data_IF_485135034414
#
_entry.id   IF_485135034414
#
_cell.length_a   1.000
_cell.length_b   1.000
_cell.length_c   1.000
_cell.angle_alpha   90.00
_cell.angle_beta   90.00
_cell.angle_gamma   90.00
#
_symmetry.space_group_name_H-M   'P 1'
#
loop_
_entity.id
_entity.type
_entity.pdbx_description
1 polymer ?
#
# COMPACT_ATOMS: atom_id res chain seq x y z
N UNK A 1 69.42 -27.05 -53.67
CA UNK A 1 70.87 -26.52 -52.55
C UNK A 1 70.26 -24.82 -51.90
N UNK A 2 70.68 -25.25 -50.88
CA UNK A 2 69.96 -24.26 -49.61
C UNK A 2 69.96 -23.05 -50.10
N UNK A 3 68.76 -21.85 -49.91
CA UNK A 3 69.18 -20.48 -48.80
C UNK A 3 68.01 -20.30 -48.39
N UNK A 4 68.04 -20.24 -46.87
CA UNK A 4 66.85 -19.91 -46.04
C UNK A 4 66.38 -18.21 -45.94
N UNK A 5 65.31 -17.74 -45.60
CA UNK A 5 64.76 -16.39 -45.00
C UNK A 5 63.74 -16.92 -44.40
N UNK A 6 63.86 -16.49 -42.93
CA UNK A 6 62.96 -16.57 -41.79
C UNK A 6 62.52 -15.00 -41.93
N UNK A 7 61.03 -14.82 -42.19
CA UNK A 7 60.42 -13.60 -41.67
C UNK A 7 59.83 -14.02 -40.08
N UNK A 8 59.91 -13.04 -39.12
CA UNK A 8 59.04 -13.05 -37.63
C UNK A 8 57.66 -12.43 -38.18
N UNK A 9 56.54 -12.76 -37.08
CA UNK A 9 55.39 -11.61 -37.76
C UNK A 9 55.25 -11.77 -35.71
N UNK A 10 55.47 -10.84 -35.01
CA UNK A 10 54.63 -10.26 -33.68
C UNK A 10 53.29 -10.74 -33.94
N UNK A 11 53.71 -11.15 -32.88
CA UNK A 11 51.82 -11.41 -31.96
C UNK A 11 51.28 -10.20 -31.24
N UNK A 12 50.57 -9.48 -31.26
CA UNK A 12 49.73 -8.00 -30.34
C UNK A 12 49.26 -9.01 -29.93
N UNK A 13 48.97 -8.95 -28.14
CA UNK A 13 48.20 -9.26 -27.61
C UNK A 13 46.63 -8.41 -27.19
N UNK A 14 45.67 -8.80 -28.21
CA UNK A 14 44.44 -7.60 -27.49
C UNK A 14 44.12 -7.73 -26.10
N UNK A 15 44.13 -7.34 -25.64
CA UNK A 15 43.60 -6.81 -24.70
C UNK A 15 41.75 -6.71 -24.44
N UNK A 16 41.20 -8.16 -24.65
CA UNK A 16 39.74 -8.01 -24.39
C UNK A 16 39.54 -7.13 -22.73
N UNK A 17 38.94 -5.75 -23.05
CA UNK A 17 38.99 -5.16 -21.54
C UNK A 17 37.14 -6.01 -21.44
N UNK A 18 36.62 -6.70 -20.79
CA UNK A 18 34.81 -7.45 -20.31
C UNK A 18 34.81 -6.44 -19.90
N UNK A 19 33.57 -5.50 -19.68
CA UNK A 19 33.21 -4.76 -19.22
C UNK A 19 31.96 -5.88 -18.48
N UNK A 20 32.21 -5.85 -17.63
CA UNK A 20 31.26 -6.71 -16.48
C UNK A 20 30.36 -5.75 -15.79
N UNK A 21 29.29 -5.79 -16.62
CA UNK A 21 27.72 -5.76 -16.08
C UNK A 21 27.46 -5.76 -14.81
N UNK A 22 27.78 -4.30 -14.01
CA UNK A 22 27.21 -4.43 -12.75
C UNK A 22 25.56 -5.13 -12.84
N UNK A 23 24.58 -6.30 -12.94
CA UNK A 23 23.40 -6.19 -12.66
C UNK A 23 23.07 -5.54 -11.06
N UNK A 24 22.84 -4.46 -11.14
CA UNK A 24 21.73 -3.99 -10.00
C UNK A 24 21.07 -4.97 -9.82
N UNK A 25 20.62 -6.29 -8.32
CA UNK A 25 19.67 -6.59 -8.28
C UNK A 25 18.42 -5.93 -7.88
N UNK A 26 17.60 -5.71 -8.15
CA UNK A 26 16.03 -4.99 -7.78
C UNK A 26 16.10 -5.75 -6.65
N UNK A 27 15.57 -4.69 -5.59
CA UNK A 27 15.33 -5.05 -3.98
C UNK A 27 14.23 -5.84 -4.21
N UNK A 28 14.26 -6.85 -3.48
CA UNK A 28 13.35 -8.22 -3.63
C UNK A 28 12.29 -7.26 -2.65
N UNK A 29 10.99 -7.61 -2.96
CA UNK A 29 9.47 -7.38 -2.35
C UNK A 29 9.59 -7.85 -0.87
N UNK A 30 10.17 -7.60 0.32
CA UNK A 30 9.92 -8.73 1.76
C UNK A 30 8.55 -9.63 1.34
N UNK A 31 8.92 -10.67 1.86
CA UNK A 31 7.85 -11.48 2.14
C UNK A 31 6.94 -11.32 3.17
N UNK A 32 5.95 -11.78 3.28
CA UNK A 32 5.08 -11.75 4.34
C UNK A 32 4.41 -12.95 4.87
N UNK A 33 5.21 -13.60 5.36
CA UNK A 33 4.34 -15.02 5.89
C UNK A 33 3.50 -14.84 7.18
N UNK A 34 2.71 -15.21 7.00
CA UNK A 34 2.08 -15.57 7.87
C UNK A 34 1.93 -16.65 8.84
N UNK A 35 2.22 -15.83 10.06
CA UNK A 35 1.90 -16.38 11.64
C UNK A 35 0.46 -17.34 11.72
N UNK A 36 1.00 -18.60 11.45
CA UNK A 36 -0.74 -19.50 11.62
C UNK A 36 -1.19 -19.44 12.53
N UNK A 37 -0.33 -19.57 13.75
CA UNK A 37 -1.28 -19.21 15.24
C UNK A 37 -2.14 -18.27 15.59
N UNK A 38 -2.29 -17.32 14.54
CA UNK A 38 -2.68 -15.73 14.85
C UNK A 38 -3.66 -15.87 13.69
N UNK A 39 -4.93 -16.30 14.29
CA UNK A 39 -6.50 -16.68 13.91
C UNK A 39 -7.49 -15.35 13.56
N UNK A 40 -7.20 -14.99 14.41
CA UNK A 40 -8.22 -13.75 14.60
C UNK A 40 -7.21 -12.30 15.72
N UNK A 41 -7.62 -11.25 15.09
CA UNK A 41 -6.71 -10.12 15.72
C UNK A 41 -7.82 -8.52 15.82
N UNK A 42 -7.09 -8.15 16.75
CA UNK A 42 -7.88 -6.67 16.39
C UNK A 42 -6.80 -5.68 16.02
N UNK A 43 -7.46 -5.02 14.82
CA UNK A 43 -6.63 -4.63 14.03
C UNK A 43 -6.67 -2.76 14.40
N UNK A 44 -5.55 -2.35 15.46
CA UNK A 44 -5.84 -0.45 15.84
C UNK A 44 -6.00 0.28 14.71
N UNK A 45 -5.97 1.43 14.62
CA UNK A 45 -6.12 2.38 14.02
C UNK A 45 -4.48 3.06 13.80
N UNK A 46 -3.82 2.57 14.75
CA UNK A 46 -2.24 3.03 15.30
C UNK A 46 -1.26 1.90 14.34
N UNK A 47 -2.12 0.82 13.67
CA UNK A 47 -1.37 0.73 12.53
C UNK A 47 -1.12 0.76 11.49
N UNK A 48 -2.17 1.61 10.89
CA UNK A 48 -1.97 2.43 9.74
C UNK A 48 -1.46 3.71 9.77
N UNK A 49 -1.19 4.41 11.28
CA UNK A 49 -0.52 5.54 11.18
C UNK A 49 0.98 5.33 11.74
N UNK A 50 1.27 3.94 12.20
CA UNK A 50 2.40 3.14 12.48
C UNK A 50 2.67 4.28 14.07
N UNK A 51 2.13 5.02 14.92
CA UNK A 51 2.10 5.14 16.13
C UNK A 51 2.15 3.96 16.90
N UNK A 52 2.65 4.27 18.40
CA UNK A 52 2.80 2.90 19.48
C UNK A 52 1.51 2.18 19.16
N UNK A 53 1.31 0.54 19.52
CA UNK A 53 0.09 0.00 19.31
C UNK A 53 -0.55 0.11 20.98
N UNK A 54 -2.40 0.61 20.74
CA UNK A 54 -2.35 0.57 22.05
C UNK A 54 -2.45 -1.02 22.66
N UNK A 55 -1.90 -0.68 24.10
CA UNK A 55 -2.84 -2.12 24.81
C UNK A 55 -4.16 -2.49 25.29
N UNK A 56 -4.96 -1.54 24.80
CA UNK A 56 -6.46 -1.95 24.63
C UNK A 56 -7.02 -2.03 23.18
N UNK A 57 -7.94 -2.86 22.80
CA UNK A 57 -8.98 -2.78 22.11
C UNK A 57 -9.65 -1.48 22.17
N UNK A 58 -9.16 -0.37 21.51
CA UNK A 58 -10.21 0.67 21.15
C UNK A 58 -9.87 1.36 19.71
N UNK A 59 -10.78 1.22 18.99
CA UNK A 59 -10.87 2.42 18.14
C UNK A 59 -11.06 3.73 18.13
N UNK A 60 -9.76 4.74 17.94
CA UNK A 60 -9.67 6.04 18.25
C UNK A 60 -8.78 6.66 17.07
N UNK A 61 -9.17 8.24 16.47
CA UNK A 61 -8.40 8.53 15.83
C UNK A 61 -7.27 9.25 17.32
N UNK A 62 -6.23 9.09 17.41
CA UNK A 62 -5.30 9.99 17.86
C UNK A 62 -4.31 10.70 17.56
N UNK A 63 -3.82 11.58 17.75
CA UNK A 63 -3.01 12.53 17.11
C UNK A 63 -2.01 11.98 15.97
N UNK A 64 -1.68 12.73 15.06
CA UNK A 64 -0.42 12.46 14.11
C UNK A 64 -0.32 12.95 13.20
N UNK A 65 1.40 13.23 13.16
CA UNK A 65 2.16 14.11 12.15
C UNK A 65 3.20 13.34 11.35
N UNK A 66 2.95 12.84 10.61
CA UNK A 66 3.89 11.68 9.87
C UNK A 66 3.92 12.01 8.52
N UNK A 67 5.31 11.77 8.14
CA UNK A 67 6.02 11.76 6.33
C UNK A 67 6.51 10.19 6.15
N UNK A 68 6.18 9.43 5.64
CA UNK A 68 6.48 8.23 5.33
C UNK A 68 7.03 7.84 3.73
N UNK A 69 7.81 7.14 3.51
CA UNK A 69 7.98 7.03 1.93
C UNK A 69 7.31 5.98 1.41
N UNK A 70 6.34 6.44 0.25
CA UNK A 70 5.39 6.26 -0.96
C UNK A 70 6.54 4.81 -1.49
N UNK A 71 6.08 3.31 -1.69
CA UNK A 71 6.11 2.55 -2.43
C UNK A 71 5.38 2.03 -2.77
N UNK A 72 4.72 1.87 -4.07
CA UNK A 72 4.05 1.05 -5.21
C UNK A 72 4.28 0.90 -6.43
N UNK A 73 4.20 -0.86 -5.91
CA UNK A 73 5.00 -2.12 -6.90
C UNK A 73 3.92 -2.31 -7.59
N UNK A 74 3.92 -2.80 -9.10
CA UNK A 74 3.43 -3.74 -9.79
C UNK A 74 3.52 -4.75 -10.07
N UNK A 75 2.12 -5.75 -9.94
CA UNK A 75 2.44 -7.01 -10.59
C UNK A 75 2.72 -7.63 -11.69
N UNK A 76 2.60 -6.66 -12.33
CA UNK A 76 3.37 -7.14 -13.73
C UNK A 76 4.45 -6.91 -13.85
N UNK A 77 5.44 -6.73 -12.58
CA UNK A 77 7.01 -5.95 -12.77
C UNK A 77 7.65 -5.22 -13.07
N UNK A 78 6.67 -4.18 -13.96
CA UNK A 78 7.09 -2.40 -13.94
C UNK A 78 7.54 -2.23 -13.19
N UNK A 79 8.72 -1.09 -13.17
CA UNK A 79 9.42 -0.32 -11.96
C UNK A 79 8.20 0.29 -10.97
N UNK A 80 9.04 0.32 -9.56
CA UNK A 80 7.93 0.81 -8.68
C UNK A 80 8.13 2.01 -8.34
N UNK A 81 7.10 2.62 -8.06
CA UNK A 81 6.45 4.08 -8.08
C UNK A 81 7.12 4.48 -7.03
N UNK A 82 8.28 5.62 -6.29
CA UNK A 82 8.42 5.85 -5.51
C UNK A 82 7.83 7.78 -5.12
N UNK A 83 7.39 7.81 -3.72
CA UNK A 83 7.44 9.31 -4.07
C UNK A 83 7.27 9.52 -1.93
N UNK A 84 5.84 10.09 -1.61
CA UNK A 84 6.26 10.49 -0.46
C UNK A 84 4.93 10.83 -0.11
N UNK A 85 4.36 9.94 1.19
CA UNK A 85 3.02 10.38 1.90
C UNK A 85 3.33 10.89 3.36
N UNK A 86 2.12 12.08 3.13
CA UNK A 86 2.27 12.78 4.80
C UNK A 86 0.35 11.69 5.45
N UNK A 87 0.51 12.13 6.88
CA UNK A 87 -0.18 11.60 7.64
C UNK A 87 -0.63 12.71 8.50
N UNK A 88 -1.86 13.32 8.80
CA UNK A 88 -2.00 14.43 10.04
C UNK A 88 -3.20 14.62 10.55
N UNK A 89 -3.57 14.72 11.29
CA UNK A 89 -4.91 14.82 12.14
C UNK A 89 -4.51 14.76 13.93
N UNK A 90 -5.95 14.00 14.36
CA UNK A 90 -7.22 14.51 13.84
C UNK A 90 -8.04 15.88 13.40
N UNK A 91 -8.51 15.95 12.86
CA UNK A 91 -9.10 17.21 11.91
C UNK A 91 -10.92 17.16 12.08
N UNK A 92 -11.34 17.80 12.52
CA UNK A 92 -12.90 17.86 11.95
C UNK A 92 -13.12 18.38 10.27
N UNK A 93 -13.96 17.44 10.24
CA UNK A 93 -14.25 17.30 8.73
C UNK A 93 -15.30 16.96 8.51
N UNK A 94 -16.37 17.87 7.78
CA UNK A 94 -18.00 17.89 7.43
C UNK A 94 -17.61 16.76 6.66
N UNK A 95 -19.17 16.20 5.85
CA UNK A 95 -18.83 15.07 5.03
C UNK A 95 -19.88 14.87 4.38
N UNK A 96 -20.19 14.87 2.67
CA UNK A 96 -21.12 15.31 1.96
C UNK A 96 -22.55 13.74 2.34
N UNK A 97 -22.06 12.90 3.37
CA UNK A 97 -23.45 12.79 3.63
C UNK A 97 -23.79 12.63 4.88
N UNK A 98 -23.40 14.25 5.63
CA UNK A 98 -24.13 14.62 6.76
C UNK A 98 -23.36 14.91 7.96
N UNK A 99 -22.70 13.73 8.34
CA UNK A 99 -22.27 13.79 9.85
C UNK A 99 -20.92 14.76 9.85
N UNK A 100 -20.82 15.55 10.86
CA UNK A 100 -18.99 15.98 10.65
C UNK A 100 -18.47 14.77 11.35
N UNK A 101 -17.04 14.83 11.33
CA UNK A 101 -16.67 13.41 12.10
C UNK A 101 -14.76 13.37 11.89
N UNK A 102 -14.69 13.23 13.15
CA UNK A 102 -12.69 13.18 13.05
C UNK A 102 -12.22 12.75 12.06
N UNK A 103 -11.15 13.27 11.28
CA UNK A 103 -10.66 12.79 10.20
C UNK A 103 -8.74 12.70 10.41
N UNK A 104 -7.91 11.81 9.55
CA UNK A 104 -7.02 12.32 9.24
C UNK A 104 -6.85 13.32 7.56
N UNK A 105 -6.11 13.93 7.20
CA UNK A 105 -5.58 14.64 6.30
C UNK A 105 -4.26 13.50 5.78
N UNK A 106 -4.65 13.12 4.42
CA UNK A 106 -3.45 12.72 3.82
C UNK A 106 -3.09 12.96 2.60
N UNK A 107 -1.56 13.20 2.25
CA UNK A 107 -1.15 13.03 0.77
C UNK A 107 -0.66 12.33 0.37
N UNK A 108 -0.94 11.28 -0.58
CA UNK A 108 -0.39 10.46 -0.91
C UNK A 108 0.23 10.83 -3.35
N UNK A 109 1.39 10.15 -3.53
CA UNK A 109 1.79 10.97 -4.70
C UNK A 109 0.29 10.91 -5.92
N UNK A 110 -0.33 11.73 -6.20
CA UNK A 110 -0.98 12.48 -7.19
C UNK A 110 -2.50 12.57 -6.57
N UNK A 111 -2.50 12.64 -5.45
CA UNK A 111 -3.92 13.06 -4.51
C UNK A 111 -3.93 13.66 -2.67
N UNK A 112 -4.63 14.35 -2.72
CA UNK A 112 -4.77 14.47 -1.26
C UNK A 112 -5.93 14.08 -0.89
N UNK A 113 -6.29 12.91 0.31
CA UNK A 113 -7.18 12.76 0.76
C UNK A 113 -7.88 12.81 1.99
N UNK A 114 -9.01 12.47 2.15
CA UNK A 114 -9.39 12.92 3.92
C UNK A 114 -10.18 11.58 4.07
N UNK A 115 -9.46 10.73 5.52
CA UNK A 115 -9.92 9.27 5.90
C UNK A 115 -10.86 9.09 7.18
N UNK A 116 -11.57 8.77 7.33
CA UNK A 116 -12.05 8.57 8.92
C UNK A 116 -12.34 6.95 8.79
N UNK A 117 -12.98 6.86 10.18
CA UNK A 117 -13.41 5.61 10.71
C UNK A 117 -14.81 5.51 10.06
N UNK A 118 -15.16 4.62 9.64
CA UNK A 118 -16.32 4.64 8.40
C UNK A 118 -16.95 3.20 8.92
N UNK A 119 -18.44 2.65 8.43
CA UNK A 119 -19.04 1.37 8.49
C UNK A 119 -19.23 1.20 9.85
N UNK A 120 -19.45 1.73 10.96
CA UNK A 120 -19.26 1.77 12.33
C UNK A 120 -18.24 0.81 12.94
N UNK A 121 -17.10 1.52 12.36
CA UNK A 121 -16.10 1.48 13.17
C UNK A 121 -15.08 -0.36 12.44
N UNK A 122 -15.66 -0.70 11.40
CA UNK A 122 -15.50 -1.67 10.58
C UNK A 122 -14.12 -1.09 9.99
N UNK A 123 -14.14 -0.26 8.99
CA UNK A 123 -13.34 0.17 8.43
C UNK A 123 -12.48 1.80 8.47
N UNK A 124 -11.58 2.27 8.04
CA UNK A 124 -10.99 3.64 7.24
C UNK A 124 -11.32 3.55 6.29
N UNK A 125 -11.62 4.19 5.59
CA UNK A 125 -11.86 4.59 4.43
C UNK A 125 -12.27 6.06 4.06
N UNK A 126 -12.05 6.62 2.34
CA UNK A 126 -11.86 8.29 2.31
C UNK A 126 -13.12 8.38 1.96
N UNK A 127 -13.28 10.07 2.36
CA UNK A 127 -14.65 10.90 2.80
C UNK A 127 -14.71 11.78 2.10
N UNK A 128 -13.20 12.16 1.76
CA UNK A 128 -13.23 12.90 0.47
C UNK A 128 -11.44 12.53 -0.17
N UNK A 129 -11.62 12.98 -1.74
CA UNK A 129 -10.02 12.92 -2.94
C UNK A 129 -10.22 13.63 -3.68
N UNK A 130 -9.53 14.19 -3.39
CA UNK A 130 -9.32 15.44 -4.67
C UNK A 130 -9.26 14.87 -6.12
N UNK A 131 -8.71 13.77 -6.84
CA UNK A 131 -9.10 13.21 -8.13
C UNK A 131 -10.95 12.71 -8.08
N UNK A 132 -11.46 12.88 -7.19
CA UNK A 132 -12.89 11.95 -7.52
C UNK A 132 -13.74 12.73 -6.74
N UNK A 133 -13.74 13.19 -5.44
CA UNK A 133 -14.67 14.32 -4.83
C UNK A 133 -15.00 13.25 -3.79
N UNK A 134 -16.15 13.97 -2.69
CA UNK A 134 -16.18 12.91 -1.31
C UNK A 134 -17.27 12.12 -1.75
N UNK A 135 -16.76 10.92 -0.74
CA UNK A 135 -17.48 9.73 -0.62
C UNK A 135 -17.70 9.35 0.40
N UNK A 136 -17.93 8.23 0.49
CA UNK A 136 -18.11 7.34 1.58
C UNK A 136 -17.62 5.79 1.53
N UNK A 137 -16.58 5.46 1.98
CA UNK A 137 -15.56 3.76 1.42
C UNK A 137 -15.16 3.68 2.47
N UNK A 138 -15.04 2.10 2.24
CA UNK A 138 -13.91 1.20 3.06
C UNK A 138 -12.96 1.16 2.38
N UNK A 139 -11.49 0.79 3.44
CA UNK A 139 -10.38 1.19 2.64
C UNK A 139 -9.52 -0.18 3.23
N UNK A 140 -9.15 -0.05 4.59
CA UNK A 140 -8.35 0.07 4.85
C UNK A 140 -8.95 -0.90 6.62
N UNK A 141 -8.73 -2.21 6.81
CA UNK A 141 -9.11 -2.96 7.71
C UNK A 141 -8.79 -2.29 9.54
N UNK A 142 -9.88 -2.56 10.21
CA UNK A 142 -10.14 -2.18 11.82
C UNK A 142 -10.56 -2.55 12.32
N UNK A 143 -10.72 -2.77 13.53
CA UNK A 143 -11.38 -3.52 14.23
C UNK A 143 -11.20 -5.06 14.38
N UNK A 144 -12.01 -5.93 14.84
CA UNK A 144 -11.52 -7.37 14.78
C UNK A 144 -11.73 -8.22 13.51
N UNK A 145 -11.01 -9.09 12.76
CA UNK A 145 -10.30 -9.33 12.04
C UNK A 145 -10.13 -11.03 11.90
N UNK A 146 -10.61 -11.97 10.97
CA UNK A 146 -9.99 -13.18 10.99
C UNK A 146 -9.33 -13.61 10.10
N UNK A 147 -8.10 -14.32 9.70
CA UNK A 147 -6.68 -14.62 8.76
C UNK A 147 -8.11 -15.64 7.38
N UNK A 148 -7.89 -14.57 6.44
CA UNK A 148 -8.64 -15.11 5.17
C UNK A 148 -10.07 -14.40 4.97
N UNK A 149 -10.36 -13.66 6.00
CA UNK A 149 -11.68 -13.23 6.29
C UNK A 149 -12.08 -12.12 4.90
N UNK A 150 -12.76 -11.89 4.46
CA UNK A 150 -13.48 -10.93 3.09
C UNK A 150 -14.86 -10.03 3.22
N UNK A 151 -14.77 -9.16 3.67
CA UNK A 151 -15.86 -8.38 3.84
C UNK A 151 -16.07 -7.29 2.37
N UNK A 152 -17.11 -7.06 2.36
CA UNK A 152 -18.25 -6.47 1.37
C UNK A 152 -18.94 -4.84 1.61
N UNK A 153 -18.56 -3.84 0.84
CA UNK A 153 -19.24 -2.98 1.66
C UNK A 153 -19.66 -1.87 0.22
N UNK A 154 -20.77 -1.12 0.34
CA UNK A 154 -20.65 -0.11 -0.72
C UNK A 154 -20.54 0.98 -0.78
N UNK A 155 -19.52 1.39 -1.55
CA UNK A 155 -18.93 2.95 -1.53
C UNK A 155 -20.00 3.67 -2.23
N UNK A 156 -20.20 4.49 -1.51
CA UNK A 156 -21.30 6.04 -2.44
C UNK A 156 -19.97 7.18 -2.58
N UNK A 157 -20.41 7.60 -3.99
CA UNK A 157 -19.82 8.90 -4.33
C UNK A 157 -20.85 9.83 -4.63
N UNK A 158 -20.26 11.07 -4.03
CA UNK A 158 -21.23 12.05 -4.05
C UNK A 158 -20.68 12.91 -5.31
N UNK A 159 -21.51 13.04 -6.20
CA UNK A 159 -21.15 14.10 -7.87
C UNK A 159 -21.96 14.52 -7.85
N UNK A 160 -21.96 16.33 -8.72
CA UNK A 160 -22.99 16.95 -9.25
C UNK A 160 -24.10 16.60 -10.17
N UNK A 161 -23.96 14.69 -10.55
CA UNK A 161 -25.12 14.07 -10.84
C UNK A 161 -25.98 13.32 -9.92
N UNK A 162 -25.67 13.29 -8.85
CA UNK A 162 -26.21 12.40 -7.52
C UNK A 162 -24.80 11.41 -7.49
N UNK A 163 -26.29 10.31 -6.32
CA UNK A 163 -24.81 9.45 -6.11
C UNK A 163 -24.98 8.58 -6.75
N UNK A 164 -23.29 7.79 -7.38
CA UNK A 164 -23.01 6.66 -7.78
C UNK A 164 -22.65 5.94 -6.75
N UNK A 165 -22.97 4.34 -6.69
CA UNK A 165 -22.42 3.07 -5.88
C UNK A 165 -21.79 2.32 -6.83
N UNK A 166 -20.83 1.76 -5.62
CA UNK A 166 -19.73 0.55 -6.22
C UNK A 166 -19.57 -0.33 -5.32
N UNK A 167 -19.69 -1.07 -5.03
CA UNK A 167 -19.49 -2.59 -4.52
C UNK A 167 -17.78 -2.91 -4.22
N UNK A 168 -17.40 -2.62 -3.31
CA UNK A 168 -15.81 -3.23 -2.48
C UNK A 168 -15.88 -3.86 -1.71
N UNK A 169 -14.30 -4.67 -1.80
CA UNK A 169 -14.04 -5.65 -0.80
C UNK A 169 -12.91 -5.17 -0.18
N UNK A 170 -12.37 -5.77 0.78
CA UNK A 170 -11.75 -5.97 1.56
C UNK A 170 -11.37 -7.05 2.44
N UNK A 171 -9.98 -8.19 2.19
CA UNK A 171 -9.71 -9.43 2.46
C UNK A 171 -8.17 -9.44 2.98
N UNK A 172 -8.58 -10.03 4.32
CA UNK A 172 -7.34 -10.37 4.90
C UNK A 172 -6.41 -11.31 4.43
N UNK A 173 -5.15 -11.21 3.51
CA UNK A 173 -4.49 -11.95 3.24
C UNK A 173 -3.37 -12.54 4.10
N UNK A 174 -3.29 -11.40 5.27
CA UNK A 174 -2.52 -12.16 6.08
C UNK A 174 -2.25 -11.24 7.16
N UNK A 175 -3.17 -11.67 8.70
CA UNK A 175 -3.13 -11.24 9.83
C UNK A 175 -2.50 -10.71 10.67
N UNK A 176 -1.56 -11.65 10.39
CA UNK A 176 -0.26 -11.26 10.83
C UNK A 176 1.20 -12.19 10.35
N UNK A 177 1.90 -11.54 9.95
CA UNK A 177 3.43 -11.95 9.32
C UNK A 177 4.31 -10.82 9.91
N UNK A 178 5.77 -11.65 9.42
CA UNK A 178 6.65 -10.71 9.85
C UNK A 178 7.39 -9.96 8.02
N UNK A 179 6.90 -8.36 8.73
CA UNK A 179 7.74 -7.67 6.90
C UNK A 179 9.33 -7.08 7.74
N UNK A 180 10.36 -7.37 6.50
CA UNK A 180 11.44 -6.28 7.16
C UNK A 180 11.99 -6.84 8.55
N UNK A 181 11.79 -8.18 8.92
CA UNK A 181 12.37 -8.38 10.61
C UNK A 181 11.34 -8.18 10.99
N UNK A 182 10.01 -7.54 11.16
CA UNK A 182 9.27 -6.63 11.89
C UNK A 182 7.99 -7.61 12.19
N UNK A 183 7.59 -8.40 13.07
CA UNK A 183 6.48 -8.82 13.61
C UNK A 183 5.39 -8.44 13.52
N UNK A 184 3.91 -8.56 13.29
CA UNK A 184 2.82 -7.96 13.17
C UNK A 184 2.18 -7.80 12.22
N UNK A 185 3.08 -7.18 11.42
CA UNK A 185 2.22 -6.44 9.97
C UNK A 185 1.13 -7.28 9.83
N UNK A 186 0.29 -6.74 8.89
CA UNK A 186 -0.94 -7.04 8.06
C UNK A 186 -1.01 -6.88 6.73
N UNK A 187 -1.07 -7.64 5.40
CA UNK A 187 -1.06 -7.98 4.46
C UNK A 187 -2.87 -7.91 3.72
N UNK A 188 -3.22 -6.84 3.45
CA UNK A 188 -4.57 -7.14 2.62
C UNK A 188 -4.84 -6.67 1.62
N UNK A 189 -6.35 -7.16 0.55
CA UNK A 189 -6.42 -6.76 -0.67
C UNK A 189 -8.08 -5.71 -0.69
N UNK A 190 -7.41 -5.24 -1.34
CA UNK A 190 -8.55 -3.77 -1.59
C UNK A 190 -9.44 -3.56 -2.92
N UNK A 191 -10.51 -3.87 -3.28
CA UNK A 191 -11.17 -4.08 -4.65
C UNK A 191 -11.81 -3.05 -5.17
N UNK A 192 -12.35 -2.88 -6.28
CA UNK A 192 -13.55 -2.04 -6.66
C UNK A 192 -14.27 -2.99 -7.74
N UNK A 193 -15.31 -3.89 -7.11
CA UNK A 193 -15.88 -4.96 -8.02
C UNK A 193 -16.62 -4.95 -9.20
N UNK A 194 -17.25 -3.79 -8.78
CA UNK A 194 -17.98 -2.78 -10.32
C UNK A 194 -17.42 -1.90 -10.81
N UNK A 195 -17.40 -1.28 -12.21
CA UNK A 195 -17.34 -0.14 -13.05
C UNK A 195 -15.94 -0.09 -12.85
N UNK A 196 -15.47 1.15 -12.54
CA UNK A 196 -14.04 1.14 -12.57
C UNK A 196 -12.94 0.72 -12.04
N UNK A 197 -12.98 -1.16 -11.90
CA UNK A 197 -12.33 -1.39 -11.41
C UNK A 197 -10.76 -1.41 -11.04
N UNK A 198 -10.81 -1.30 -9.61
CA UNK A 198 -9.28 -1.47 -8.69
C UNK A 198 -8.72 -2.11 -8.29
N UNK A 199 -7.71 -2.60 -8.04
CA UNK A 199 -7.26 -3.63 -6.95
C UNK A 199 -5.46 -3.49 -7.04
N UNK A 200 -5.97 -3.41 -5.08
CA UNK A 200 -4.80 -3.18 -4.52
C UNK A 200 -4.34 -4.02 -3.40
N UNK A 201 -2.93 -4.38 -3.17
CA UNK A 201 -2.26 -4.72 -1.85
C UNK A 201 -1.91 -3.54 -1.36
N UNK A 202 -2.09 -3.87 0.25
CA UNK A 202 -1.56 -3.15 1.19
C UNK A 202 -0.66 -3.90 2.11
N UNK A 203 0.31 -3.37 2.83
CA UNK A 203 1.04 -4.03 3.79
C UNK A 203 1.61 -2.52 4.85
N UNK A 204 0.62 -3.32 5.50
CA UNK A 204 0.56 -2.56 6.90
C UNK A 204 1.90 -3.06 8.14
N UNK A 205 2.50 -1.87 8.74
CA UNK A 205 3.43 -2.74 9.88
C UNK A 205 3.61 -1.66 11.19
N UNK A 206 3.64 -2.48 12.21
CA UNK A 206 3.92 -1.65 13.58
C UNK A 206 5.11 -0.74 13.82
N UNK A 207 4.46 0.06 14.20
CA UNK A 207 5.72 1.72 14.07
C UNK A 207 5.78 2.07 13.17
N UNK A 208 5.68 1.81 11.61
CA UNK A 208 6.10 2.20 10.32
C UNK A 208 5.19 3.07 9.26
N UNK A 209 3.53 1.87 9.64
CA UNK A 209 2.50 2.39 9.15
C UNK A 209 2.26 1.75 7.88
N UNK A 210 1.86 2.34 6.65
CA UNK A 210 1.88 1.75 5.25
C UNK A 210 3.25 1.90 4.65
N UNK A 211 3.90 0.69 4.57
CA UNK A 211 5.16 0.49 3.92
C UNK A 211 5.38 -0.40 2.52
N UNK A 212 3.96 -1.02 1.95
CA UNK A 212 3.84 -1.51 0.29
C UNK A 212 2.63 -1.07 0.07
N UNK A 213 2.68 -0.47 -0.88
CA UNK A 213 1.36 -0.70 -2.16
C UNK A 213 1.58 -1.97 -3.54
N UNK A 214 0.84 -2.62 -3.58
CA UNK A 214 0.50 -3.51 -4.91
C UNK A 214 -0.55 -3.40 -5.35
N UNK A 215 -0.09 -2.73 -6.84
CA UNK A 215 -1.02 -2.29 -8.04
C UNK A 215 -1.20 -3.59 -8.68
N UNK A 216 -2.62 -4.19 -9.11
CA UNK A 216 -2.65 -5.43 -9.26
C UNK A 216 -3.79 -4.96 -10.66
N UNK A 217 -4.38 -3.86 -10.51
CA UNK A 217 -4.95 -3.01 -11.33
C UNK A 217 -5.34 -1.66 -10.80
N UNK A 218 -4.97 -0.45 -12.00
CA UNK A 218 -5.57 0.41 -11.59
C UNK A 218 -7.01 0.94 -11.78
N UNK A 219 -7.38 1.93 -11.03
CA UNK A 219 -9.37 2.29 -11.60
C UNK A 219 -8.85 3.02 -12.65
N UNK A 220 -10.02 2.89 -13.69
CA UNK A 220 -10.34 3.77 -14.83
C UNK A 220 -9.17 3.13 -16.44
N UNK A 221 -8.24 2.15 -16.08
CA UNK A 221 -8.03 1.48 -16.98
C UNK A 221 -9.01 0.76 -17.97
#
# INVERSE_FOLDING_TARGET
MRWVAKTWRALVPGLMAGCAAVTLAQPAVPDCEHDPSVTERFLPVELLTGEPLPDAEVLRLGPVQRRYPFVGVYADGSPPSNGETTLSGPVEHRTAYGPTLPAYERTVPGAREVVAITFDGEAIGRVDDSRIGPMREAKFPIGRWRQGETRHYTASYYTPRGVAQARTSITIEKLSCRYDGTPGAVAFRWKVEDGRRADYGYVFVPGRGLAQVTVYKRGGS
#
